data_IF_608509769720
#
_entry.id   IF_608509769720
#
_cell.length_a   1.000
_cell.length_b   1.000
_cell.length_c   1.000
_cell.angle_alpha   90.00
_cell.angle_beta   90.00
_cell.angle_gamma   90.00
#
_symmetry.space_group_name_H-M   'P 1'
#
loop_
_entity.id
_entity.type
_entity.pdbx_description
1 polymer ?
#
# COMPACT_ATOMS: atom_id res chain seq x y z
N UNK A 1 -25.75 -6.33 41.20
CA UNK A 1 -24.27 -6.85 40.95
C UNK A 1 -24.55 -7.54 39.44
N UNK A 2 -24.63 -6.80 38.36
CA UNK A 2 -24.83 -7.24 37.28
C UNK A 2 -23.58 -7.31 36.39
N UNK A 3 -23.68 -8.72 36.17
CA UNK A 3 -22.49 -9.21 35.26
C UNK A 3 -23.03 -8.80 34.00
N UNK A 4 -21.71 -8.15 33.74
CA UNK A 4 -21.77 -7.38 32.43
C UNK A 4 -21.26 -8.35 31.18
N UNK A 5 -22.41 -8.51 30.34
CA UNK A 5 -21.87 -9.81 29.54
C UNK A 5 -20.98 -8.93 28.23
N UNK A 6 -19.57 -9.52 28.02
CA UNK A 6 -18.70 -9.20 27.19
C UNK A 6 -19.25 -9.50 26.01
N UNK A 7 -19.83 -8.64 24.80
CA UNK A 7 -20.22 -9.28 23.61
C UNK A 7 -19.14 -9.40 22.78
N UNK A 8 -18.92 -10.54 22.47
CA UNK A 8 -17.99 -10.88 21.76
C UNK A 8 -18.71 -10.40 20.28
N UNK A 9 -16.91 -9.75 20.12
CA UNK A 9 -17.10 -8.72 18.79
C UNK A 9 -17.62 -9.34 17.23
N UNK A 10 -17.85 -8.74 16.73
CA UNK A 10 -18.61 -8.88 15.80
C UNK A 10 -18.14 -10.11 14.95
N UNK A 11 -18.29 -10.99 14.35
CA UNK A 11 -17.73 -12.56 13.18
C UNK A 11 -17.19 -11.88 12.41
N UNK A 12 -17.54 -10.86 11.67
CA UNK A 12 -16.99 -9.79 10.58
C UNK A 12 -15.54 -9.02 10.77
N UNK A 13 -15.39 -8.48 12.19
CA UNK A 13 -13.79 -8.18 12.16
C UNK A 13 -13.17 -8.99 12.52
N UNK A 14 -13.05 -10.37 13.09
CA UNK A 14 -12.53 -11.27 13.30
C UNK A 14 -11.54 -11.73 12.13
N UNK A 15 -12.63 -12.22 10.98
CA UNK A 15 -12.55 -12.60 9.70
C UNK A 15 -11.32 -11.56 9.64
N UNK A 16 -11.70 -10.41 9.39
CA UNK A 16 -10.71 -9.07 8.94
C UNK A 16 -9.36 -9.39 9.60
N UNK A 17 -9.40 -9.20 10.58
CA UNK A 17 -7.82 -9.77 11.71
C UNK A 17 -7.54 -10.69 11.15
N UNK A 18 -7.97 -11.73 10.66
CA UNK A 18 -7.37 -13.32 10.72
C UNK A 18 -6.59 -12.97 9.26
N UNK A 19 -7.20 -12.45 8.41
CA UNK A 19 -6.91 -12.27 7.07
C UNK A 19 -5.31 -11.62 7.11
N UNK A 20 -5.57 -10.14 8.06
CA UNK A 20 -4.42 -9.83 8.43
C UNK A 20 -3.28 -9.87 8.85
N UNK A 21 -3.79 -10.95 9.65
CA UNK A 21 -2.70 -11.54 10.53
C UNK A 21 -1.89 -13.06 9.79
N UNK A 22 -2.41 -13.01 8.70
CA UNK A 22 -1.87 -14.50 7.67
C UNK A 22 -0.83 -13.69 6.72
N UNK A 23 -1.42 -12.32 5.68
CA UNK A 23 -0.73 -11.71 5.06
C UNK A 23 0.56 -11.42 5.98
N UNK A 24 0.31 -10.57 7.37
CA UNK A 24 1.47 -10.66 8.12
C UNK A 24 2.28 -11.26 8.19
N UNK A 25 2.03 -12.55 8.85
CA UNK A 25 2.88 -13.68 8.76
C UNK A 25 3.63 -14.04 7.69
N UNK A 26 2.37 -14.46 6.71
CA UNK A 26 3.45 -14.13 5.16
C UNK A 26 5.14 -13.53 4.48
N UNK A 27 4.74 -12.39 5.05
CA UNK A 27 5.33 -11.27 4.82
C UNK A 27 6.30 -11.66 5.74
N UNK A 28 6.42 -11.38 6.59
CA UNK A 28 7.70 -12.27 7.87
C UNK A 28 8.05 -12.91 7.29
N UNK A 29 7.32 -14.45 7.05
CA UNK A 29 8.27 -15.57 7.01
C UNK A 29 9.23 -15.35 4.97
N UNK A 30 8.48 -14.59 4.01
CA UNK A 30 9.01 -14.47 3.10
C UNK A 30 10.18 -13.81 3.75
N UNK A 31 10.35 -11.99 4.55
CA UNK A 31 11.38 -12.48 4.99
C UNK A 31 12.63 -13.09 5.80
N UNK A 32 12.58 -13.67 5.44
CA UNK A 32 13.29 -14.63 6.85
C UNK A 32 13.69 -15.51 5.87
N UNK A 33 12.79 -16.15 4.86
CA UNK A 33 13.41 -16.98 3.49
C UNK A 33 14.93 -15.97 2.75
N UNK A 34 14.62 -14.69 2.92
CA UNK A 34 15.66 -14.23 2.06
C UNK A 34 16.76 -14.26 2.90
N UNK A 35 16.73 -13.46 4.20
CA UNK A 35 17.61 -13.70 5.42
C UNK A 35 18.24 -14.58 6.07
N UNK A 36 17.47 -15.95 5.56
CA UNK A 36 18.11 -17.09 6.64
C UNK A 36 18.86 -18.07 4.97
N UNK A 37 18.00 -17.77 3.61
CA UNK A 37 18.65 -18.53 2.63
C UNK A 37 19.67 -17.66 2.65
N UNK A 38 19.53 -16.28 2.58
CA UNK A 38 20.74 -15.30 1.93
C UNK A 38 21.70 -15.38 2.87
N UNK A 39 21.80 -15.61 4.00
CA UNK A 39 23.22 -15.11 5.02
C UNK A 39 23.63 -16.92 4.74
N UNK A 40 23.07 -18.45 4.71
CA UNK A 40 23.36 -19.66 4.47
C UNK A 40 24.17 -19.49 2.99
N UNK A 41 23.97 -18.73 2.11
CA UNK A 41 24.59 -19.04 0.90
C UNK A 41 25.89 -17.83 1.02
N UNK A 42 25.91 -16.94 1.33
CA UNK A 42 26.87 -16.03 1.74
C UNK A 42 28.10 -16.89 2.68
N UNK A 43 27.80 -17.50 3.84
CA UNK A 43 28.36 -18.08 4.75
C UNK A 43 28.88 -19.50 3.86
N UNK A 44 28.38 -20.14 2.88
CA UNK A 44 29.56 -21.73 2.16
C UNK A 44 30.06 -20.14 1.02
N UNK A 45 29.71 -19.40 0.81
CA UNK A 45 30.71 -18.94 -0.14
C UNK A 45 31.44 -18.28 0.34
N UNK A 46 31.71 -18.18 1.38
CA UNK A 46 32.81 -17.44 2.12
C UNK A 46 33.74 -18.14 2.59
N UNK A 47 33.40 -19.49 3.02
CA UNK A 47 33.93 -20.88 3.19
C UNK A 47 34.66 -21.70 1.91
N UNK A 48 33.95 -21.38 0.96
CA UNK A 48 34.94 -21.83 -0.22
C UNK A 48 36.07 -21.12 -1.13
N UNK A 49 35.46 -19.63 -0.44
CA UNK A 49 37.01 -18.99 -0.97
C UNK A 49 37.80 -19.00 0.02
N UNK A 50 37.88 -19.93 1.22
CA UNK A 50 38.69 -19.68 2.41
C UNK A 50 38.63 -18.26 3.16
N UNK A 51 37.94 -17.38 2.88
CA UNK A 51 37.88 -15.70 3.34
C UNK A 51 37.82 -15.66 5.06
N UNK A 52 36.84 -16.56 5.04
CA UNK A 52 36.48 -17.02 6.53
C UNK A 52 36.70 -18.29 7.60
N UNK A 53 37.03 -17.79 8.72
CA UNK A 53 36.90 -18.81 9.75
C UNK A 53 35.98 -19.40 9.97
N UNK A 54 34.22 -18.80 9.58
CA UNK A 54 33.36 -19.22 10.26
C UNK A 54 33.49 -20.70 10.42
N UNK A 55 32.68 -21.03 11.91
CA UNK A 55 32.75 -22.30 12.39
C UNK A 55 30.70 -22.89 11.30
N UNK A 56 31.40 -24.55 10.91
CA UNK A 56 30.35 -25.18 10.39
C UNK A 56 29.33 -25.37 11.14
N UNK A 57 29.37 -25.17 12.14
CA UNK A 57 28.18 -25.34 13.50
C UNK A 57 27.28 -23.60 12.93
N UNK A 58 27.85 -22.80 13.38
CA UNK A 58 27.13 -21.66 12.76
C UNK A 58 26.38 -21.63 11.35
N UNK A 59 27.26 -22.32 10.54
CA UNK A 59 25.63 -22.54 8.95
C UNK A 59 25.18 -23.45 9.33
N UNK A 60 25.18 -24.70 9.75
CA UNK A 60 23.84 -25.83 9.92
C UNK A 60 22.78 -24.75 11.09
N UNK A 61 23.23 -24.55 11.99
CA UNK A 61 22.64 -23.52 12.73
C UNK A 61 21.64 -22.73 11.95
N UNK A 62 22.26 -21.77 10.79
CA UNK A 62 21.26 -20.91 9.97
C UNK A 62 20.66 -22.03 9.32
N UNK A 63 21.34 -22.92 8.41
CA UNK A 63 20.46 -23.63 7.45
C UNK A 63 19.17 -24.29 8.49
N UNK A 64 18.91 -24.69 9.61
CA UNK A 64 18.47 -25.08 10.21
C UNK A 64 16.95 -23.88 10.86
N UNK A 65 17.59 -22.88 11.11
CA UNK A 65 16.46 -21.86 10.63
C UNK A 65 15.65 -21.59 9.59
N UNK A 66 16.50 -21.97 8.50
CA UNK A 66 15.56 -21.76 7.13
C UNK A 66 14.67 -22.81 7.15
N UNK A 67 15.00 -24.01 7.45
CA UNK A 67 14.05 -25.17 7.06
C UNK A 67 12.90 -25.46 8.37
N UNK A 68 13.31 -24.07 9.46
CA UNK A 68 12.39 -24.12 10.99
C UNK A 68 10.91 -23.35 10.20
N UNK A 69 11.42 -22.33 8.88
CA UNK A 69 10.75 -21.53 8.47
C UNK A 69 9.96 -21.69 7.43
N UNK A 70 10.72 -23.09 6.75
CA UNK A 70 9.88 -23.37 5.67
C UNK A 70 8.78 -24.33 6.46
N UNK A 71 8.70 -24.92 7.55
CA UNK A 71 8.02 -25.85 8.45
C UNK A 71 7.08 -24.77 8.95
N UNK A 72 7.05 -24.23 9.60
CA UNK A 72 6.41 -23.28 10.31
C UNK A 72 5.34 -22.86 8.85
N UNK A 73 5.91 -22.19 8.07
CA UNK A 73 4.67 -21.80 6.81
C UNK A 73 3.91 -22.92 5.99
N UNK A 74 4.61 -24.09 6.07
CA UNK A 74 4.11 -25.20 5.61
C UNK A 74 2.44 -25.66 6.56
N UNK A 75 3.14 -26.22 8.30
CA UNK A 75 2.19 -26.01 8.87
C UNK A 75 0.96 -24.76 9.11
N UNK A 76 1.51 -23.64 8.99
CA UNK A 76 0.44 -23.01 8.86
C UNK A 76 -0.66 -23.22 7.56
N UNK A 77 -0.26 -23.50 6.80
CA UNK A 77 -0.48 -23.68 5.39
C UNK A 77 -1.80 -24.79 5.62
N UNK A 78 -1.22 -25.65 6.08
CA UNK A 78 -2.02 -27.11 6.07
C UNK A 78 -2.70 -27.17 7.05
N UNK A 79 -2.62 -26.64 8.54
CA UNK A 79 -3.25 -26.99 9.75
C UNK A 79 -4.56 -26.08 9.82
N UNK A 80 -5.73 -26.26 10.68
CA UNK A 80 -7.00 -25.48 10.59
C UNK A 80 -6.38 -24.52 11.78
N UNK A 81 -5.37 -23.99 12.36
CA UNK A 81 -5.26 -22.98 12.95
C UNK A 81 -5.65 -21.82 12.50
N UNK A 82 -6.20 -21.36 11.55
CA UNK A 82 -6.43 -20.21 10.49
C UNK A 82 -8.30 -20.02 11.26
N UNK A 83 -8.64 -20.92 11.96
CA UNK A 83 -10.17 -20.63 12.41
C UNK A 83 -10.34 -19.56 13.30
N UNK A 84 -8.99 -19.33 13.97
CA UNK A 84 -9.14 -17.90 15.38
C UNK A 84 -8.05 -16.72 15.05
N UNK A 85 -7.56 -15.63 15.19
CA UNK A 85 -6.27 -14.71 15.61
C UNK A 85 -5.88 -15.09 16.78
N UNK A 86 -6.35 -15.97 17.83
CA UNK A 86 -5.75 -16.50 19.17
C UNK A 86 -5.27 -17.55 18.67
N UNK A 87 -5.56 -18.39 18.12
CA UNK A 87 -4.72 -19.44 17.79
C UNK A 87 -3.45 -19.66 17.21
N UNK A 88 -4.04 -18.71 16.03
CA UNK A 88 -2.69 -18.55 14.81
C UNK A 88 -2.07 -17.59 15.55
N UNK A 89 -2.37 -16.59 16.78
CA UNK A 89 -1.14 -15.94 17.21
C UNK A 89 -0.08 -17.01 17.74
N UNK A 90 -1.05 -17.65 19.07
CA UNK A 90 -0.23 -18.65 19.58
C UNK A 90 0.47 -19.60 19.20
N UNK A 91 -0.23 -20.29 17.77
CA UNK A 91 0.79 -20.77 17.27
C UNK A 91 2.17 -20.50 16.37
N UNK A 92 2.59 -19.59 16.39
CA UNK A 92 2.78 -18.71 15.52
C UNK A 92 3.90 -18.28 16.83
N UNK A 93 4.05 -17.73 17.79
CA UNK A 93 4.76 -17.62 19.04
C UNK A 93 5.44 -18.79 19.26
N UNK A 94 4.78 -19.90 19.60
CA UNK A 94 5.38 -20.87 20.07
C UNK A 94 6.67 -20.96 18.74
N UNK A 95 6.42 -21.16 17.82
CA UNK A 95 7.86 -20.91 16.29
C UNK A 95 8.71 -20.43 16.90
N UNK A 96 8.32 -18.65 17.21
CA UNK A 96 9.26 -17.47 17.22
C UNK A 96 10.22 -18.36 18.48
N UNK A 97 9.28 -18.51 19.37
CA UNK A 97 10.75 -18.84 20.86
C UNK A 97 11.14 -20.19 20.36
N UNK A 98 10.88 -20.81 19.54
CA UNK A 98 11.86 -21.78 19.11
C UNK A 98 13.37 -21.05 18.20
N UNK A 99 12.42 -20.34 17.43
CA UNK A 99 13.44 -19.62 17.08
C UNK A 99 14.54 -18.76 17.46
N UNK A 100 13.98 -18.03 17.76
CA UNK A 100 15.07 -17.14 19.15
C UNK A 100 16.15 -17.87 20.32
N UNK A 101 15.37 -19.48 20.84
CA UNK A 101 16.34 -19.94 21.18
C UNK A 101 17.68 -20.69 20.02
N UNK A 102 17.25 -20.61 19.16
CA UNK A 102 18.41 -20.97 18.14
C UNK A 102 19.46 -19.94 17.78
N UNK A 103 18.94 -18.83 17.69
CA UNK A 103 19.51 -17.40 17.37
C UNK A 103 20.14 -17.40 18.75
N UNK A 104 19.97 -17.86 19.65
CA UNK A 104 20.91 -17.66 20.94
C UNK A 104 22.19 -18.45 20.98
N UNK A 105 21.54 -19.53 20.35
CA UNK A 105 22.54 -20.39 20.16
C UNK A 105 23.52 -20.29 18.93
N UNK A 106 23.15 -19.57 18.00
CA UNK A 106 24.25 -19.27 16.83
C UNK A 106 24.77 -18.19 17.38
N UNK A 107 24.74 -17.29 17.89
CA UNK A 107 25.20 -16.00 18.45
C UNK A 107 26.41 -16.33 20.21
N UNK A 108 25.71 -17.58 20.54
CA UNK A 108 26.89 -18.23 21.60
C UNK A 108 28.39 -19.08 20.60
N UNK A 109 27.35 -19.83 19.80
CA UNK A 109 28.85 -20.11 19.01
C UNK A 109 29.32 -19.65 17.63
N UNK A 110 29.15 -18.46 17.49
CA UNK A 110 29.98 -17.50 16.89
C UNK A 110 30.89 -16.36 17.52
N UNK A 111 30.34 -16.36 19.11
CA UNK A 111 31.36 -15.60 20.30
C UNK A 111 30.71 -13.48 19.69
N UNK A 112 29.85 -13.87 18.96
CA UNK A 112 29.10 -12.11 18.60
C UNK A 112 28.27 -11.98 19.56
N UNK A 113 28.21 -12.22 21.16
CA UNK A 113 27.59 -11.92 21.75
C UNK A 113 27.35 -10.11 22.25
N UNK A 114 28.64 -9.40 22.20
CA UNK A 114 28.67 -8.54 22.79
C UNK A 114 27.49 -7.22 21.68
N UNK A 115 28.34 -6.22 21.44
CA UNK A 115 27.06 -5.31 20.70
C UNK A 115 26.87 -5.95 18.97
N UNK A 116 27.45 -6.52 18.51
CA UNK A 116 27.05 -7.08 17.15
C UNK A 116 26.05 -7.74 17.38
N UNK A 117 26.24 -8.68 18.22
CA UNK A 117 24.42 -10.02 18.66
C UNK A 117 23.23 -9.09 19.23
N UNK A 118 23.35 -7.86 19.74
CA UNK A 118 22.32 -7.11 20.24
C UNK A 118 22.02 -6.73 18.33
N UNK A 119 22.51 -6.08 17.67
CA UNK A 119 22.00 -5.53 15.88
C UNK A 119 21.08 -6.89 15.48
N UNK A 120 21.65 -7.75 15.68
CA UNK A 120 21.11 -9.05 15.25
C UNK A 120 19.75 -9.28 16.21
N UNK A 121 19.57 -9.50 16.95
CA UNK A 121 18.40 -9.51 18.24
C UNK A 121 17.20 -8.45 17.76
N UNK A 122 17.77 -7.00 17.54
CA UNK A 122 16.89 -5.74 16.88
C UNK A 122 16.33 -6.02 15.70
N UNK A 123 17.07 -6.52 14.90
CA UNK A 123 16.74 -6.71 13.72
C UNK A 123 16.03 -8.02 13.72
N UNK A 124 15.86 -9.10 14.29
CA UNK A 124 15.00 -10.05 14.45
C UNK A 124 13.87 -9.43 15.04
N UNK A 125 13.65 -9.10 15.86
CA UNK A 125 12.63 -8.08 16.91
C UNK A 125 11.99 -7.37 16.10
N UNK A 126 12.78 -6.64 14.99
CA UNK A 126 11.80 -5.93 14.16
C UNK A 126 10.33 -6.92 13.50
N UNK A 127 11.37 -7.57 12.72
CA UNK A 127 10.43 -8.85 12.11
C UNK A 127 8.99 -9.25 12.71
N UNK A 128 9.61 -9.43 13.94
CA UNK A 128 8.62 -10.39 14.89
C UNK A 128 7.62 -9.74 15.62
N UNK A 129 7.87 -8.16 15.54
CA UNK A 129 7.15 -6.80 16.16
C UNK A 129 5.79 -7.01 14.85
N UNK A 130 6.34 -6.81 13.53
CA UNK A 130 5.17 -6.54 12.02
C UNK A 130 4.84 -7.77 11.83
N UNK A 131 5.35 -8.65 12.48
CA UNK A 131 4.41 -9.90 12.32
C UNK A 131 2.86 -10.14 12.84
N UNK A 132 2.81 -9.69 14.08
CA UNK A 132 1.53 -9.88 15.08
C UNK A 132 0.07 -8.55 14.47
N UNK A 133 -0.89 -8.90 14.55
CA UNK A 133 -1.59 -8.05 14.35
C UNK A 133 -1.80 -7.42 16.19
N UNK A 134 -1.87 -8.29 16.70
CA UNK A 134 -2.38 -8.12 18.37
C UNK A 134 -1.13 -7.59 18.74
N UNK A 135 -0.70 -6.32 19.58
CA UNK A 135 0.30 -5.49 19.94
C UNK A 135 0.97 -6.60 21.20
N UNK A 136 0.40 -7.14 21.47
CA UNK A 136 0.68 -7.74 22.85
C UNK A 136 1.64 -9.34 22.87
N UNK A 137 1.09 -9.63 21.85
CA UNK A 137 2.36 -10.77 21.18
C UNK A 137 3.40 -10.52 21.46
N UNK A 138 3.80 -9.26 20.46
CA UNK A 138 5.32 -8.81 19.94
C UNK A 138 5.62 -8.13 21.25
N UNK A 139 5.12 -7.85 22.18
CA UNK A 139 5.72 -7.22 23.71
C UNK A 139 6.06 -8.74 24.67
N UNK A 140 5.09 -9.73 24.40
CA UNK A 140 5.56 -11.13 25.02
C UNK A 140 6.86 -11.71 24.99
N UNK A 141 7.42 -11.35 23.20
CA UNK A 141 8.20 -11.86 22.06
C UNK A 141 9.58 -10.68 22.60
N UNK A 142 9.01 -9.94 23.17
CA UNK A 142 10.40 -8.89 23.29
C UNK A 142 10.81 -9.06 24.60
N UNK A 143 10.19 -9.24 25.61
CA UNK A 143 10.31 -9.91 26.75
C UNK A 143 11.09 -10.81 26.87
N UNK A 144 10.56 -12.05 26.15
CA UNK A 144 11.36 -13.70 26.37
C UNK A 144 12.33 -13.15 25.76
N UNK A 145 12.96 -12.53 24.47
CA UNK A 145 13.98 -12.49 23.87
C UNK A 145 15.22 -11.81 24.75
N UNK A 146 14.46 -10.36 25.63
CA UNK A 146 15.84 -9.72 26.27
C UNK A 146 15.70 -10.53 27.64
N UNK A 147 15.10 -10.96 28.21
CA UNK A 147 14.90 -11.91 29.36
C UNK A 147 16.12 -13.23 28.82
N UNK A 148 15.98 -13.45 27.73
CA UNK A 148 17.11 -14.58 27.27
C UNK A 148 18.36 -14.32 26.88
N UNK A 149 18.40 -13.71 26.34
CA UNK A 149 19.31 -12.18 26.43
C UNK A 149 20.56 -11.93 27.61
N UNK A 150 19.31 -11.49 28.67
CA UNK A 150 20.59 -10.99 29.68
C UNK A 150 20.66 -12.58 30.61
N UNK A 151 19.76 -13.39 30.88
CA UNK A 151 20.14 -14.97 31.10
C UNK A 151 21.65 -15.30 30.51
N UNK A 152 21.64 -15.28 29.07
CA UNK A 152 22.44 -16.29 28.27
C UNK A 152 23.90 -15.40 28.45
N UNK A 153 23.86 -13.99 28.77
CA UNK A 153 25.40 -12.98 29.27
C UNK A 153 25.15 -13.58 30.77
N UNK A 154 24.20 -13.55 31.00
CA UNK A 154 24.71 -13.73 32.69
C UNK A 154 25.73 -15.03 32.76
N UNK A 155 25.35 -16.06 32.32
CA UNK A 155 25.48 -17.91 32.27
C UNK A 155 27.35 -17.89 31.80
N UNK A 156 27.03 -16.70 30.72
CA UNK A 156 28.60 -16.56 30.17
C UNK A 156 29.57 -15.44 31.19
N UNK A 157 29.22 -15.38 31.68
CA UNK A 157 30.25 -14.05 32.60
C UNK A 157 30.29 -14.77 33.79
N UNK A 158 29.41 -15.76 34.31
CA UNK A 158 29.50 -16.35 35.35
C UNK A 158 30.35 -17.58 35.13
N UNK A 159 31.20 -17.75 33.81
CA UNK A 159 31.33 -19.20 32.96
C UNK A 159 31.15 -20.33 33.20
N UNK A 160 29.36 -20.45 33.42
CA UNK A 160 28.54 -21.57 33.41
C UNK A 160 28.71 -22.32 32.18
N UNK A 161 28.51 -21.06 31.08
CA UNK A 161 29.24 -21.78 29.46
C UNK A 161 30.44 -21.12 29.24
N UNK A 162 31.15 -22.04 28.25
CA UNK A 162 32.24 -21.77 28.08
C UNK A 162 32.28 -21.20 26.79
N UNK A 163 33.09 -20.17 27.04
CA UNK A 163 32.96 -18.94 26.08
C UNK A 163 34.31 -19.50 24.99
N UNK A 164 33.56 -19.51 23.80
CA UNK A 164 34.41 -20.27 22.46
C UNK A 164 34.64 -18.75 21.61
N UNK A 165 36.28 -18.86 22.04
CA UNK A 165 37.00 -17.60 21.25
C UNK A 165 37.76 -18.03 19.77
N UNK A 166 36.31 -18.12 18.97
CA UNK A 166 36.55 -18.21 17.29
C UNK A 166 37.36 -17.07 16.71
N UNK A 167 37.69 -16.09 16.86
CA UNK A 167 38.63 -15.44 16.37
C UNK A 167 39.94 -15.23 17.17
N UNK A 168 40.38 -15.80 18.25
CA UNK A 168 41.72 -16.13 19.08
C UNK A 168 41.86 -14.82 19.18
N UNK A 169 40.72 -13.47 19.81
CA UNK A 169 41.14 -11.87 19.95
C UNK A 169 41.87 -12.62 21.43
N UNK A 170 41.80 -13.59 21.91
CA UNK A 170 42.81 -13.95 23.12
C UNK A 170 42.67 -13.16 24.48
N UNK A 171 41.64 -12.31 24.75
CA UNK A 171 40.61 -11.56 25.74
C UNK A 171 39.60 -12.50 25.84
N UNK A 172 39.13 -12.80 26.81
CA UNK A 172 38.06 -13.57 27.55
C UNK A 172 36.87 -12.19 27.55
N UNK A 173 36.03 -11.54 26.15
CA UNK A 173 35.37 -10.07 26.13
C UNK A 173 34.35 -10.77 26.73
N UNK A 174 33.29 -12.06 27.19
CA UNK A 174 32.10 -11.97 28.01
C UNK A 174 32.53 -11.92 29.79
N UNK A 175 33.94 -11.90 30.01
CA UNK A 175 34.01 -12.28 31.80
C UNK A 175 34.43 -10.88 31.53
N UNK A 176 34.75 -9.99 30.94
CA UNK A 176 35.09 -8.96 31.18
C UNK A 176 34.18 -7.57 31.93
N UNK A 177 33.89 -7.44 32.71
CA UNK A 177 33.18 -6.62 33.92
C UNK A 177 32.80 -5.74 33.80
N UNK A 178 34.02 -4.82 32.64
CA UNK A 178 33.60 -3.92 32.04
C UNK A 178 32.69 -3.47 30.80
N UNK A 179 32.81 -4.50 29.82
CA UNK A 179 31.63 -4.81 29.02
C UNK A 179 30.60 -5.02 29.03
N UNK A 180 30.56 -6.80 30.12
CA UNK A 180 29.79 -6.60 30.48
C UNK A 180 28.51 -5.47 30.98
N UNK A 181 28.84 -4.49 32.03
CA UNK A 181 28.08 -3.18 32.41
C UNK A 181 28.05 -2.39 31.20
N UNK A 182 28.86 -2.14 30.42
CA UNK A 182 28.14 -1.65 29.14
C UNK A 182 27.39 -2.08 28.53
N UNK A 183 27.38 -3.60 28.03
CA UNK A 183 26.57 -4.03 27.14
C UNK A 183 24.94 -4.10 27.90
N UNK A 184 24.92 -4.13 29.37
CA UNK A 184 23.72 -3.96 29.94
C UNK A 184 23.22 -2.36 30.33
N UNK A 185 23.79 -1.31 30.26
CA UNK A 185 23.47 -0.26 30.21
C UNK A 185 23.44 0.43 28.97
N UNK A 186 23.46 -0.07 27.72
CA UNK A 186 23.43 0.46 26.39
C UNK A 186 22.43 -0.27 25.54
N UNK A 187 23.07 -1.19 25.60
CA UNK A 187 22.40 -2.69 25.02
C UNK A 187 20.75 -2.72 24.81
N UNK A 188 20.63 -3.02 26.31
CA UNK A 188 18.96 -3.43 26.72
C UNK A 188 18.30 -2.00 26.75
N UNK A 189 18.39 -0.83 26.71
CA UNK A 189 18.02 0.56 26.58
C UNK A 189 17.93 0.89 24.83
N UNK A 190 18.94 0.43 24.21
CA UNK A 190 18.66 0.78 22.95
C UNK A 190 18.22 -0.16 22.26
N UNK A 191 17.61 -1.73 21.97
CA UNK A 191 16.95 -2.41 21.98
C UNK A 191 15.50 -1.75 22.02
N UNK A 192 15.03 -1.30 23.28
CA UNK A 192 13.57 -0.53 23.96
C UNK A 192 13.37 0.49 23.17
N UNK A 193 14.29 1.08 23.09
CA UNK A 193 14.51 2.96 22.20
C UNK A 193 13.45 2.34 20.79
N UNK A 194 14.88 1.61 20.31
CA UNK A 194 14.35 1.28 18.74
C UNK A 194 13.00 0.87 18.92
N UNK A 195 12.18 -0.40 19.29
CA UNK A 195 11.36 -0.69 19.51
C UNK A 195 10.29 0.74 19.86
N UNK A 196 10.35 1.27 20.48
CA UNK A 196 9.33 2.31 21.15
C UNK A 196 9.21 3.42 20.03
N UNK A 197 10.35 3.65 18.97
CA UNK A 197 10.56 4.56 17.43
C UNK A 197 9.74 3.96 16.51
N UNK A 198 10.05 2.36 16.52
CA UNK A 198 9.22 1.78 15.56
C UNK A 198 7.39 1.56 16.10
N UNK A 199 7.20 1.41 16.77
CA UNK A 199 5.60 1.37 17.22
C UNK A 199 5.05 2.82 16.91
N UNK A 200 5.54 3.86 17.45
CA UNK A 200 5.10 5.37 17.25
C UNK A 200 5.70 5.59 15.61
N UNK A 201 6.48 5.34 15.05
CA UNK A 201 6.20 5.23 13.19
C UNK A 201 5.21 4.11 12.95
N UNK A 202 4.86 3.01 13.46
CA UNK A 202 3.77 2.26 13.08
C UNK A 202 2.57 2.81 13.27
N UNK A 203 2.09 3.62 13.97
CA UNK A 203 0.79 3.75 14.61
C UNK A 203 0.49 5.73 13.95
N UNK A 204 1.86 6.19 13.65
CA UNK A 204 1.84 7.48 12.92
C UNK A 204 1.44 6.96 11.36
N UNK A 205 2.00 6.67 10.53
CA UNK A 205 1.56 5.51 9.93
C UNK A 205 0.35 4.82 9.19
N UNK A 206 -0.21 4.42 10.14
CA UNK A 206 -1.55 3.66 10.33
C UNK A 206 -2.60 4.79 10.06
N UNK A 207 -2.78 6.18 11.00
CA UNK A 207 -3.32 7.32 10.64
C UNK A 207 -2.83 7.83 9.69
N UNK A 208 -1.91 8.19 8.72
CA UNK A 208 -1.99 8.53 7.34
C UNK A 208 -2.41 7.78 6.34
N UNK A 209 -2.40 6.35 6.37
CA UNK A 209 -2.49 5.71 5.76
C UNK A 209 -4.16 5.67 5.83
N UNK A 210 -5.06 5.64 6.75
CA UNK A 210 -6.61 5.58 6.76
C UNK A 210 -6.88 7.03 6.15
N UNK A 211 -6.44 8.14 6.46
CA UNK A 211 -6.30 9.06 6.26
C UNK A 211 -6.49 9.72 4.25
N UNK A 212 -5.41 8.84 4.10
CA UNK A 212 -5.21 8.93 2.24
C UNK A 212 -6.43 7.50 1.79
N UNK A 213 -6.90 6.74 2.40
CA UNK A 213 -7.49 5.68 2.16
C UNK A 213 -9.11 6.55 2.01
N UNK A 214 -9.27 7.52 3.15
CA UNK A 214 -10.61 8.44 3.13
C UNK A 214 -10.49 9.37 1.80
N UNK A 215 -9.63 9.86 1.89
CA UNK A 215 -8.96 10.81 0.34
C UNK A 215 -9.47 10.39 -0.50
N UNK A 216 -8.97 8.97 -1.14
CA UNK A 216 -8.88 8.45 -2.14
C UNK A 216 -10.75 8.07 -2.34
N UNK A 217 -11.47 7.80 -1.38
CA UNK A 217 -12.74 7.69 -1.88
C UNK A 217 -13.71 8.71 -2.11
N UNK A 218 -13.03 9.74 -1.37
CA UNK A 218 -13.82 11.36 -1.58
C UNK A 218 -13.38 11.63 -2.68
N UNK A 219 -12.76 11.33 -3.25
CA UNK A 219 -12.27 12.07 -4.78
C UNK A 219 -13.15 10.76 -5.86
N UNK A 220 -12.89 9.65 -5.74
CA UNK A 220 -14.01 8.87 -6.27
C UNK A 220 -15.31 8.99 -6.54
N UNK A 221 -15.82 9.26 -5.00
CA UNK A 221 -17.71 10.22 -5.16
C UNK A 221 -17.34 11.29 -6.13
N UNK A 222 -16.45 12.40 -5.96
CA UNK A 222 -16.58 13.29 -6.29
C UNK A 222 -16.73 13.37 -8.17
N UNK A 223 -15.47 12.33 -8.38
CA UNK A 223 -15.14 12.02 -9.76
C UNK A 223 -16.37 11.83 -10.18
N UNK A 224 -17.29 11.12 -9.32
CA UNK A 224 -18.84 9.89 -10.21
C UNK A 224 -19.69 11.28 -10.62
N UNK A 225 -19.49 12.17 -9.27
CA UNK A 225 -20.64 13.42 -9.44
C UNK A 225 -20.49 14.40 -10.68
N UNK A 226 -19.58 14.47 -10.68
CA UNK A 226 -18.79 15.05 -11.98
C UNK A 226 -19.02 14.43 -12.92
N UNK A 227 -19.24 13.27 -13.43
CA UNK A 227 -19.06 13.05 -14.16
C UNK A 227 -21.01 12.56 -15.03
N UNK A 228 -21.71 12.61 -13.75
CA UNK A 228 -23.13 12.91 -13.81
C UNK A 228 -23.49 14.04 -14.10
N UNK A 229 -22.66 15.07 -13.62
CA UNK A 229 -22.55 16.60 -14.21
C UNK A 229 -22.37 16.89 -15.55
N UNK A 230 -21.09 16.43 -15.75
CA UNK A 230 -21.17 16.17 -17.26
C UNK A 230 -21.81 15.57 -18.11
N UNK A 231 -22.05 14.86 -18.03
CA UNK A 231 -22.86 14.03 -18.89
C UNK A 231 -24.35 14.72 -19.10
N UNK A 232 -25.09 15.32 -17.92
CA UNK A 232 -26.57 15.89 -18.41
C UNK A 232 -26.15 17.41 -18.62
N UNK A 233 -25.04 17.88 -18.39
CA UNK A 233 -25.09 19.00 -19.33
C UNK A 233 -24.34 18.95 -20.47
N UNK A 234 -23.86 18.23 -21.35
CA UNK A 234 -23.73 17.97 -22.70
C UNK A 234 -24.84 17.13 -23.57
N UNK A 235 -25.96 16.75 -22.47
CA UNK A 235 -27.26 16.30 -22.99
C UNK A 235 -27.98 17.60 -23.34
N UNK A 236 -28.23 18.67 -21.73
CA UNK A 236 -28.83 19.83 -22.51
C UNK A 236 -28.23 20.97 -23.41
N UNK A 237 -27.03 20.95 -23.59
CA UNK A 237 -26.18 21.81 -24.55
C UNK A 237 -26.63 20.92 -25.82
N UNK A 238 -26.95 19.93 -26.18
CA UNK A 238 -27.15 18.99 -27.32
C UNK A 238 -28.62 19.28 -27.65
N UNK A 239 -29.65 19.14 -26.22
CA UNK A 239 -30.97 19.55 -27.04
C UNK A 239 -31.58 21.16 -27.20
N UNK A 240 -30.25 21.82 -26.40
CA UNK A 240 -30.48 23.38 -27.00
C UNK A 240 -29.74 23.80 -28.54
N UNK A 241 -28.85 22.88 -29.30
CA UNK A 241 -28.40 22.79 -30.12
C UNK A 241 -29.38 22.44 -31.51
N UNK A 242 -29.69 21.51 -31.29
CA UNK A 242 -30.88 20.66 -31.87
C UNK A 242 -32.30 21.76 -32.40
N UNK A 243 -32.76 22.15 -31.18
CA UNK A 243 -33.69 23.59 -31.03
C UNK A 243 -33.46 24.51 -31.66
N UNK A 244 -32.05 24.95 -31.76
CA UNK A 244 -31.96 26.16 -32.16
C UNK A 244 -31.15 26.06 -33.91
N UNK A 245 -30.62 24.74 -33.98
CA UNK A 245 -30.91 24.59 -35.45
C UNK A 245 -32.30 24.26 -36.38
N UNK A 246 -33.35 23.51 -35.77
CA UNK A 246 -34.40 23.98 -36.21
C UNK A 246 -34.73 25.07 -36.28
N UNK A 247 -34.78 25.99 -35.43
CA UNK A 247 -35.29 27.19 -35.71
C UNK A 247 -34.54 28.01 -36.73
N UNK A 248 -33.39 27.80 -36.77
CA UNK A 248 -31.74 28.55 -37.54
C UNK A 248 -33.47 27.62 -39.42
N UNK A 249 -33.36 26.45 -39.11
CA UNK A 249 -33.92 25.96 -40.45
C UNK A 249 -35.45 26.70 -41.08
N UNK A 250 -36.32 26.78 -39.57
CA UNK A 250 -37.92 27.32 -39.89
C UNK A 250 -37.67 28.88 -40.43
N UNK A 251 -36.36 29.62 -39.86
CA UNK A 251 -36.54 30.88 -40.30
C UNK A 251 -35.45 31.10 -41.67
N UNK A 252 -34.79 30.20 -42.18
CA UNK A 252 -34.30 30.00 -43.65
C UNK A 252 -35.06 29.73 -44.38
N UNK A 253 -35.90 29.23 -44.03
CA UNK A 253 -37.28 28.52 -45.32
C UNK A 253 -38.03 29.68 -45.47
N UNK A 254 -38.48 30.30 -43.94
CA UNK A 254 -39.39 31.71 -44.02
C UNK A 254 -39.02 32.55 -44.51
N UNK A 255 -37.86 33.06 -44.55
CA UNK A 255 -36.66 34.16 -45.36
C UNK A 255 -36.85 33.66 -46.96
N UNK A 256 -36.30 32.16 -47.48
CA UNK A 256 -36.57 32.18 -48.85
C UNK A 256 -37.92 32.31 -49.62
N UNK A 257 -39.01 31.62 -49.13
CA UNK A 257 -40.45 32.29 -49.05
C UNK A 257 -40.54 33.64 -49.97
N UNK A 258 -40.58 34.47 -47.77
CA UNK A 258 -40.41 35.91 -48.51
C UNK A 258 -39.30 36.39 -49.26
N UNK A 259 -38.14 35.76 -50.10
CA UNK A 259 -37.62 36.45 -51.08
C UNK A 259 -38.23 35.86 -52.52
N UNK A 260 -38.65 34.84 -52.56
CA UNK A 260 -39.65 34.65 -53.93
C UNK A 260 -40.99 35.34 -53.56
N UNK A 261 -41.39 35.55 -52.77
CA UNK A 261 -42.38 36.54 -52.82
C UNK A 261 -41.88 37.84 -53.51
N UNK A 262 -41.06 38.60 -52.37
CA UNK A 262 -40.07 39.62 -53.34
C UNK A 262 -39.56 39.56 -54.79
N UNK A 263 -39.34 38.70 -55.29
CA UNK A 263 -38.90 38.34 -56.58
C UNK A 263 -40.05 38.30 -57.56
N UNK A 264 -41.20 37.68 -57.31
CA UNK A 264 -42.45 37.47 -57.62
C UNK A 264 -43.31 39.24 -58.14
N UNK A 265 -43.36 39.69 -56.64
CA UNK A 265 -43.84 41.02 -56.64
C UNK A 265 -42.78 42.15 -57.62
N UNK A 266 -42.02 41.79 -57.76
CA UNK A 266 -40.90 42.64 -58.40
C UNK A 266 -41.22 42.83 -60.13
N UNK A 267 -41.22 41.19 -60.49
CA UNK A 267 -41.24 41.10 -61.90
C UNK A 267 -43.10 41.44 -62.47
N UNK A 268 -43.79 41.42 -61.60
CA UNK A 268 -45.10 41.89 -61.95
C UNK A 268 -45.21 43.35 -61.88
N UNK A 269 -44.10 43.85 -60.65
CA UNK A 269 -44.12 45.82 -60.84
C UNK A 269 -43.50 46.23 -62.67
N UNK A 270 -42.10 45.36 -62.54
CA UNK A 270 -41.32 46.04 -63.51
C UNK A 270 -42.19 46.00 -65.34
N UNK A 271 -42.85 44.19 -64.97
CA UNK A 271 -43.83 44.16 -66.22
C UNK A 271 -45.00 45.20 -66.35
N UNK A 272 -45.66 45.50 -65.18
CA UNK A 272 -46.43 46.79 -65.46
C UNK A 272 -46.03 48.08 -65.72
N UNK A 273 -44.44 48.47 -65.50
CA UNK A 273 -43.56 49.88 -65.50
C UNK A 273 -43.57 49.67 -67.39
N UNK A 274 -43.21 48.64 -67.81
CA UNK A 274 -43.43 48.50 -69.25
C UNK A 274 -43.84 48.45 -69.91
N UNK A 275 -45.08 47.73 -69.87
CA UNK A 275 -46.25 48.00 -70.41
C UNK A 275 -47.18 49.19 -70.19
N UNK A 276 -46.87 49.98 -68.98
CA UNK A 276 -47.23 51.64 -68.63
C UNK A 276 -46.68 52.23 -69.84
N UNK A 277 -45.37 52.08 -69.99
CA UNK A 277 -44.62 52.60 -71.22
C UNK A 277 -44.74 52.50 -71.94
N UNK A 278 -45.05 51.14 -72.62
CA UNK A 278 -46.11 50.95 -74.32
C UNK A 278 -47.41 52.02 -74.22
N UNK A 279 -48.26 51.87 -73.08
CA UNK A 279 -49.34 52.28 -73.40
C UNK A 279 -49.45 54.07 -73.33
N UNK A 280 -48.01 54.22 -72.85
CA UNK A 280 -47.35 56.09 -72.98
C UNK A 280 -46.93 56.37 -74.41
N UNK A 281 -46.65 55.11 -75.13
CA UNK A 281 -45.95 55.33 -76.32
C UNK A 281 -47.25 55.23 -77.46
N UNK A 282 -48.41 54.31 -77.17
CA UNK A 282 -49.02 54.23 -77.85
C UNK A 282 -50.14 55.26 -78.07
N UNK A 283 -50.35 55.92 -76.74
CA UNK A 283 -50.97 56.97 -76.75
C UNK A 283 -50.58 58.64 -77.40
N UNK A 284 -49.42 58.48 -77.46
CA UNK A 284 -48.43 59.86 -78.05
C UNK A 284 -48.59 59.84 -79.42
N UNK A 285 -48.46 58.55 -80.32
CA UNK A 285 -48.00 58.25 -81.62
C UNK A 285 -50.02 58.55 -81.97
N UNK A 286 -51.06 58.00 -81.51
CA UNK A 286 -52.17 58.11 -82.07
C UNK A 286 -52.88 59.48 -81.27
N UNK A 287 -52.30 60.67 -80.48
CA UNK A 287 -52.18 62.02 -80.53
C UNK A 287 -51.36 62.42 -81.78
N UNK A 288 -50.45 61.98 -82.26
CA UNK A 288 -49.75 62.58 -83.77
C UNK A 288 -50.29 62.57 -84.41
N UNK A 289 -51.12 60.95 -84.71
CA UNK A 289 -51.99 60.71 -85.68
C UNK A 289 -53.38 61.58 -85.63
N UNK A 290 -54.29 62.11 -84.66
CA UNK A 290 -55.08 63.11 -84.76
C UNK A 290 -54.87 64.02 -85.12
N UNK A 291 -53.77 64.75 -85.06
CA UNK A 291 -53.34 66.06 -85.32
C UNK A 291 -52.82 66.24 -86.68
N UNK A 292 -52.65 65.29 -87.53
CA UNK A 292 -52.39 65.12 -88.88
C UNK A 292 -53.76 64.96 -89.87
N UNK A 293 -55.14 65.56 -89.33
CA UNK A 293 -56.10 65.78 -90.16
C UNK A 293 -56.62 67.07 -89.83
#
# INVERSE_FOLDING_TARGET
MEITSVSSPPKQESDHDLERLLGNIKKATTIRYITFGGFTLFCVFQILIGLSAIPWEVVLIVFFLFILTAVSDFLIRKTKFKNTVTKLSNFHLIFQIIEVSIIFEALHASAIIPISGNLIIIAYLFICYFSYTRIIYAWIMIGITIFGYLFTLTLEYLGIITYVDVYKIGANIAQNRGLFIINLAIGVPLVIIILFIADSFSKKLRVSLNQLTQKEKELQEAGTVLEVKVAARTEELKELSENLEEQVKERTKKLQEKMAELETFNKLAVGRELKMMELKNEIRELKESLNKK
#
